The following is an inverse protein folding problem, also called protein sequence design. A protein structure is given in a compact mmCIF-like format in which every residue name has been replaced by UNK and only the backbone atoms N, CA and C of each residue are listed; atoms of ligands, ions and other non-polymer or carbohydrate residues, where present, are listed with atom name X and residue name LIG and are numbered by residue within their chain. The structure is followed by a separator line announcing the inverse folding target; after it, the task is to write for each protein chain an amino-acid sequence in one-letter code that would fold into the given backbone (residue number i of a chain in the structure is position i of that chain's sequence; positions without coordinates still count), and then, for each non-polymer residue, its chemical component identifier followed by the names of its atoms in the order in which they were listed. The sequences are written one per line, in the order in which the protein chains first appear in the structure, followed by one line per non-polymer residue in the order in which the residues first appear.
data_IF_858374477536
#
_entry.id   IF_858374477536
#
_cell.length_a   1.000
_cell.length_b   1.000
_cell.length_c   1.000
_cell.angle_alpha   90.00
_cell.angle_beta   90.00
_cell.angle_gamma   90.00
#
_symmetry.space_group_name_H-M   'P 1'
#
loop_
_entity.id
_entity.type
_entity.pdbx_description
1 polymer ?
#
# COMPACT_ATOMS: atom_id res chain seq x y z
N UNK A 1 11.66 -18.92 32.14
CA UNK A 1 12.31 -20.17 32.78
C UNK A 1 12.28 -20.05 34.45
N UNK A 2 12.32 -21.06 35.24
CA UNK A 2 12.58 -21.19 36.42
C UNK A 2 13.49 -20.66 36.94
N UNK A 3 15.06 -20.64 36.04
CA UNK A 3 16.47 -20.20 36.87
C UNK A 3 16.50 -18.55 36.30
N UNK A 4 15.50 -18.00 35.55
CA UNK A 4 15.56 -16.50 35.80
C UNK A 4 16.00 -16.49 34.26
N UNK A 5 16.82 -17.53 32.99
CA UNK A 5 16.88 -17.29 31.53
C UNK A 5 15.83 -17.03 30.73
N UNK A 6 16.19 -16.62 29.99
CA UNK A 6 14.89 -15.84 28.96
C UNK A 6 14.57 -17.40 27.98
N UNK A 7 13.44 -17.67 28.37
CA UNK A 7 12.77 -18.62 26.83
C UNK A 7 12.57 -17.87 25.96
N UNK A 8 13.96 -18.40 24.97
CA UNK A 8 13.86 -18.11 23.25
C UNK A 8 12.39 -18.67 22.97
N UNK A 9 12.09 -19.67 23.02
CA UNK A 9 10.95 -20.35 22.06
C UNK A 9 9.40 -19.78 22.37
N UNK A 10 9.24 -18.78 23.46
CA UNK A 10 8.13 -18.40 23.94
C UNK A 10 8.12 -16.97 23.92
N UNK A 11 9.03 -16.54 22.69
CA UNK A 11 9.20 -14.98 22.26
C UNK A 11 8.07 -14.97 21.16
N UNK A 12 7.36 -13.58 21.28
CA UNK A 12 6.67 -13.12 20.28
C UNK A 12 6.88 -11.60 20.08
N UNK A 13 7.25 -11.77 18.54
CA UNK A 13 7.30 -10.58 17.61
C UNK A 13 6.25 -9.98 17.37
N UNK A 14 6.01 -8.73 17.71
CA UNK A 14 4.60 -7.91 17.09
C UNK A 14 4.71 -6.42 16.94
N UNK A 15 4.59 -6.14 15.92
CA UNK A 15 3.93 -4.41 15.41
C UNK A 15 3.36 -3.71 16.39
N UNK A 16 2.74 -4.42 16.71
CA UNK A 16 1.75 -3.91 17.99
C UNK A 16 2.10 -4.27 19.18
N UNK A 17 2.34 -3.30 20.31
CA UNK A 17 2.17 -3.49 21.86
C UNK A 17 1.04 -3.78 22.46
N UNK A 18 0.03 -2.85 22.12
CA UNK A 18 -1.23 -2.47 23.00
C UNK A 18 -1.93 -3.42 22.81
N UNK A 19 -1.59 -4.97 22.45
CA UNK A 19 -2.43 -6.20 23.00
C UNK A 19 -2.33 -6.56 24.15
N UNK A 20 -0.69 -6.01 24.72
CA UNK A 20 -0.24 -6.70 25.93
C UNK A 20 -0.50 -5.66 27.23
N UNK A 21 -0.98 -4.35 26.83
CA UNK A 21 -0.95 -3.60 28.10
C UNK A 21 -2.04 -4.02 29.43
N UNK A 22 -3.17 -4.39 28.63
CA UNK A 22 -3.92 -5.04 29.96
C UNK A 22 -3.05 -6.36 30.44
N UNK A 23 -2.40 -7.09 30.09
CA UNK A 23 -1.79 -7.97 30.53
C UNK A 23 -0.65 -7.29 31.72
N UNK A 24 0.19 -6.33 30.83
CA UNK A 24 1.07 -5.65 31.56
C UNK A 24 0.66 -4.64 32.91
N UNK A 25 -0.73 -4.73 33.00
CA UNK A 25 -1.24 -3.24 33.54
C UNK A 25 -0.77 -1.81 33.03
N UNK A 26 0.47 -2.00 31.77
CA UNK A 26 1.30 -0.66 31.85
C UNK A 26 0.71 -0.25 30.17
N UNK A 27 0.76 1.58 30.01
CA UNK A 27 0.69 1.78 28.46
C UNK A 27 2.41 1.96 28.43
N UNK A 28 2.07 0.55 27.27
CA UNK A 28 3.20 0.40 26.81
C UNK A 28 3.98 1.06 25.39
N UNK A 29 3.01 1.70 24.63
CA UNK A 29 2.92 2.43 23.06
C UNK A 29 2.86 3.98 23.74
N UNK A 30 2.81 4.37 24.90
CA UNK A 30 2.58 5.78 25.49
C UNK A 30 1.34 6.34 24.72
N UNK A 31 0.43 6.10 24.77
CA UNK A 31 -0.79 6.53 23.83
C UNK A 31 -1.71 7.18 25.47
N UNK A 32 -1.22 7.24 26.48
CA UNK A 32 -1.90 7.39 27.44
C UNK A 32 -3.28 6.51 27.88
N UNK A 33 -3.56 5.22 27.44
CA UNK A 33 -4.04 4.22 28.01
C UNK A 33 -3.02 2.88 28.36
N UNK A 34 -4.02 2.18 28.97
CA UNK A 34 -3.38 0.68 29.59
C UNK A 34 -4.05 -0.12 29.01
N UNK A 35 -5.63 0.15 28.44
CA UNK A 35 -6.73 -1.09 28.02
C UNK A 35 -6.78 -1.76 26.42
N UNK A 36 -5.64 -2.17 26.18
CA UNK A 36 -5.65 -2.72 24.38
C UNK A 36 -6.53 -1.56 23.52
N UNK A 37 -6.77 -0.68 23.64
CA UNK A 37 -7.75 0.12 22.77
C UNK A 37 -6.90 1.13 21.77
N UNK A 38 -6.15 0.81 21.06
CA UNK A 38 -5.30 1.53 19.73
C UNK A 38 -6.27 2.60 19.43
N UNK A 39 -5.73 3.52 20.10
CA UNK A 39 -5.99 5.24 19.38
C UNK A 39 -5.60 5.36 17.97
N UNK A 40 -6.39 5.24 17.34
CA UNK A 40 -5.64 5.05 16.00
C UNK A 40 -5.99 6.50 15.13
N UNK A 41 -5.37 6.96 14.32
CA UNK A 41 -5.63 8.23 13.79
C UNK A 41 -5.74 7.81 12.25
N UNK A 42 -6.66 8.30 11.81
CA UNK A 42 -7.70 8.14 10.46
C UNK A 42 -6.38 9.19 9.56
N UNK A 43 -6.24 8.35 8.01
CA UNK A 43 -4.88 8.53 7.50
C UNK A 43 -5.55 8.19 5.81
N UNK A 44 -6.71 7.32 5.87
CA UNK A 44 -7.45 7.46 4.61
C UNK A 44 -8.41 6.51 4.44
N UNK A 45 -9.98 7.06 4.32
CA UNK A 45 -10.53 6.52 4.23
C UNK A 45 -11.74 6.17 2.57
N UNK A 46 -11.67 5.02 2.39
CA UNK A 46 -12.60 4.48 0.78
C UNK A 46 -14.06 4.98 0.90
N UNK A 47 -14.44 4.71 -0.42
CA UNK A 47 -15.49 4.86 -0.08
C UNK A 47 -16.31 3.85 0.47
N UNK A 48 -16.09 2.43 0.45
CA UNK A 48 -17.06 1.92 1.19
C UNK A 48 -17.33 2.12 2.57
N UNK A 49 -15.99 2.60 2.83
CA UNK A 49 -15.96 2.92 4.84
C UNK A 49 -14.72 2.06 4.91
N UNK A 50 -13.86 0.98 4.75
CA UNK A 50 -12.53 0.97 5.03
C UNK A 50 -11.69 2.20 5.19
N UNK A 51 -10.80 2.00 6.48
CA UNK A 51 -10.53 2.94 6.71
C UNK A 51 -8.61 2.82 6.88
N UNK A 52 -7.61 3.23 6.51
CA UNK A 52 -6.25 3.13 6.98
C UNK A 52 -6.03 3.59 7.60
N UNK A 53 -5.69 3.38 8.39
CA UNK A 53 -5.62 4.07 10.16
C UNK A 53 -3.51 4.11 10.87
N UNK A 54 -3.22 4.83 11.48
CA UNK A 54 -2.38 4.63 11.94
C UNK A 54 -1.89 4.81 14.29
N UNK A 55 -1.28 4.01 14.10
CA UNK A 55 -1.39 4.41 15.82
C UNK A 55 -0.63 5.42 16.59
N UNK A 56 -1.06 6.27 16.88
CA UNK A 56 -0.01 7.33 16.85
C UNK A 56 0.80 8.19 15.53
N UNK A 57 1.64 8.67 15.63
CA UNK A 57 2.64 9.55 14.81
C UNK A 57 3.78 8.78 13.97
N UNK A 58 3.78 7.46 14.51
CA UNK A 58 5.19 6.16 13.96
C UNK A 58 4.59 4.78 14.38
N UNK A 59 3.31 4.59 14.57
CA UNK A 59 3.06 3.61 15.03
C UNK A 59 2.29 2.62 13.69
N UNK A 60 2.10 1.55 14.72
CA UNK A 60 1.69 0.14 13.11
C UNK A 60 0.51 0.98 12.52
N UNK A 61 0.48 0.23 11.82
CA UNK A 61 -1.11 0.41 10.53
C UNK A 61 -1.84 -0.26 10.18
N UNK A 62 -3.11 0.24 10.77
CA UNK A 62 -4.26 -0.99 10.58
C UNK A 62 -5.41 -0.26 9.65
N UNK A 63 -6.19 -1.39 9.32
CA UNK A 63 -7.09 -1.60 8.32
C UNK A 63 -8.41 -1.55 9.24
N UNK A 64 -9.31 -0.42 9.63
CA UNK A 64 -10.45 -0.74 10.01
C UNK A 64 -11.42 -0.58 9.13
N UNK A 65 -12.37 -1.46 8.96
CA UNK A 65 -13.75 -2.08 8.49
C UNK A 65 -14.99 -2.27 9.26
N UNK A 66 -15.42 -1.51 9.73
CA UNK A 66 -17.13 -1.18 10.16
C UNK A 66 -16.36 -1.77 11.28
N UNK A 67 -16.77 -3.05 12.32
CA UNK A 67 -16.06 -3.68 13.31
C UNK A 67 -14.58 -3.94 13.44
N UNK A 68 -14.16 -4.45 12.77
CA UNK A 68 -12.69 -5.41 12.50
C UNK A 68 -12.02 -4.45 12.43
N UNK A 69 -10.68 -4.58 12.84
CA UNK A 69 -9.28 -4.04 13.00
C UNK A 69 -8.42 -5.02 12.33
N UNK A 70 -7.62 -4.72 11.49
CA UNK A 70 -6.81 -5.26 10.60
C UNK A 70 -5.43 -5.17 11.40
N UNK A 71 -4.45 -5.37 11.85
CA UNK A 71 -3.19 -5.27 11.71
C UNK A 71 -2.42 -5.50 10.79
N UNK A 72 -1.55 -4.69 10.13
CA UNK A 72 -0.49 -4.48 9.19
C UNK A 72 0.59 -5.35 9.84
N UNK A 73 0.78 -6.53 9.58
CA UNK A 73 2.16 -6.96 9.60
C UNK A 73 3.55 -7.31 8.58
N UNK A 74 3.70 -5.72 8.06
CA UNK A 74 4.40 -5.94 7.01
C UNK A 74 5.39 -4.36 7.08
N UNK A 75 6.49 -4.64 7.65
CA UNK A 75 7.16 -3.41 8.08
C UNK A 75 7.50 -2.38 6.75
N UNK A 76 7.37 -3.25 5.66
CA UNK A 76 7.96 -2.85 4.65
C UNK A 76 6.80 -1.50 3.74
N UNK A 77 5.62 -1.43 4.24
CA UNK A 77 4.46 -1.20 3.49
C UNK A 77 4.79 0.63 4.15
N UNK A 78 5.53 0.84 5.15
CA UNK A 78 5.52 2.16 5.93
C UNK A 78 7.48 2.09 6.69
N UNK A 79 8.03 2.38 5.64
CA UNK A 79 9.22 2.54 5.89
C UNK A 79 10.68 3.37 5.53
N UNK A 80 11.40 3.64 6.20
CA UNK A 80 12.42 5.26 5.38
C UNK A 80 13.94 4.63 6.16
N UNK A 81 14.74 5.32 5.00
CA UNK A 81 16.08 5.36 5.59
C UNK A 81 16.96 6.73 4.61
N UNK A 82 18.22 6.63 5.08
CA UNK A 82 19.00 7.51 4.88
C UNK A 82 20.46 6.45 4.68
N UNK A 83 21.15 7.19 4.08
CA UNK A 83 22.25 6.80 3.68
C UNK A 83 22.87 8.08 2.98
N UNK A 84 24.37 8.59 3.83
CA UNK A 84 24.87 8.75 2.60
C UNK A 84 24.14 10.24 1.76
N UNK A 85 24.42 10.08 0.62
CA UNK A 85 23.73 10.70 -0.45
C UNK A 85 22.40 10.15 -1.22
N UNK A 86 22.26 9.26 -0.49
CA UNK A 86 20.41 8.85 -0.85
C UNK A 86 19.58 8.43 0.24
N UNK A 87 18.64 8.66 -0.03
CA UNK A 87 17.41 8.15 0.87
C UNK A 87 16.62 7.08 0.07
N UNK A 88 15.44 6.23 1.02
CA UNK A 88 14.36 5.64 0.52
C UNK A 88 13.28 5.78 1.46
N UNK A 89 12.08 5.81 1.18
CA UNK A 89 10.56 6.36 1.67
C UNK A 89 9.55 5.18 1.02
N UNK A 90 9.17 4.29 2.03
CA UNK A 90 7.74 4.13 1.36
C UNK A 90 6.47 4.39 2.49
N UNK A 91 5.40 4.86 2.04
CA UNK A 91 4.72 5.49 2.96
C UNK A 91 3.11 5.09 2.41
N UNK A 92 1.92 4.00 2.78
CA UNK A 92 0.63 4.01 2.88
C UNK A 92 -0.08 5.05 2.73
N UNK A 93 -1.03 5.30 1.12
CA UNK A 93 -1.54 6.32 0.97
C UNK A 93 -2.76 6.19 1.21
N UNK A 94 -3.54 5.08 0.57
CA UNK A 94 -4.59 4.83 0.52
C UNK A 94 -5.25 3.07 0.65
N UNK A 95 -6.60 2.88 1.06
CA UNK A 95 -6.97 1.49 1.48
C UNK A 95 -8.09 1.32 0.68
N UNK A 96 -8.51 0.33 0.14
CA UNK A 96 -9.50 -0.37 -0.71
C UNK A 96 -9.72 -1.71 -0.39
N UNK A 97 -11.27 -1.52 0.14
CA UNK A 97 -12.27 -3.47 0.42
C UNK A 97 -12.05 -3.92 -0.63
N UNK A 98 -11.55 -5.01 -1.18
CA UNK A 98 -12.02 -5.59 -2.52
C UNK A 98 -12.06 -7.20 -2.12
N UNK A 99 -13.26 -7.30 -1.84
CA UNK A 99 -13.94 -8.35 -1.83
C UNK A 99 -14.49 -9.06 -3.24
N UNK A 100 -13.36 -10.79 -3.44
CA UNK A 100 -12.76 -10.55 -4.45
C UNK A 100 -13.45 -11.89 -5.33
N UNK A 101 -14.78 -12.30 -4.61
CA UNK A 101 -15.83 -13.45 -5.30
C UNK A 101 -17.14 -12.72 -5.17
N UNK A 102 -17.82 -12.22 -4.16
CA UNK A 102 -18.90 -11.06 -4.10
C UNK A 102 -19.82 -12.43 -3.35
N UNK A 103 -19.38 -13.49 -2.86
CA UNK A 103 -19.51 -14.49 -1.92
C UNK A 103 -19.74 -13.95 -0.39
N UNK A 104 -20.81 -13.88 -0.43
CA UNK A 104 -21.43 -13.22 1.51
C UNK A 104 -21.31 -14.42 2.07
N UNK A 105 -19.80 -14.55 2.93
CA UNK A 105 -19.75 -15.53 3.90
C UNK A 105 -18.50 -16.44 3.79
N UNK A 106 -17.87 -16.25 2.49
CA UNK A 106 -16.49 -16.75 2.06
C UNK A 106 -15.58 -15.82 1.73
N UNK A 107 -14.69 -15.66 2.98
CA UNK A 107 -13.93 -14.71 3.40
C UNK A 107 -12.26 -14.92 3.37
N UNK A 108 -12.53 -16.32 2.85
CA UNK A 108 -11.00 -17.37 2.79
C UNK A 108 -9.88 -16.33 1.94
N UNK A 109 -10.92 -15.68 0.69
CA UNK A 109 -10.31 -14.87 -0.59
C UNK A 109 -10.50 -13.28 -0.77
N UNK A 110 -10.61 -12.74 0.52
CA UNK A 110 -11.05 -11.34 0.67
C UNK A 110 -9.67 -10.80 1.25
N UNK A 111 -9.32 -9.80 0.71
CA UNK A 111 -8.80 -8.70 0.72
C UNK A 111 -8.72 -7.49 1.23
N UNK A 112 -7.74 -6.52 1.69
CA UNK A 112 -7.76 -5.47 1.56
C UNK A 112 -6.38 -5.06 0.10
N UNK A 113 -7.21 -3.81 -0.76
CA UNK A 113 -5.23 -3.36 -1.44
C UNK A 113 -4.95 -2.31 -0.35
N UNK A 114 -3.91 -2.10 -0.40
CA UNK A 114 -3.14 -0.94 0.58
C UNK A 114 -2.07 -0.11 -0.66
N UNK A 115 -2.30 0.91 -1.36
CA UNK A 115 -1.61 1.80 -2.45
C UNK A 115 -0.13 2.29 -1.61
N UNK A 116 0.89 1.89 -1.94
CA UNK A 116 2.00 2.36 -1.10
C UNK A 116 3.07 3.32 -2.18
N UNK A 117 3.55 4.66 -1.69
CA UNK A 117 4.13 5.52 -2.80
C UNK A 117 5.84 4.94 -1.98
N UNK A 118 6.22 4.77 -2.81
CA UNK A 118 8.06 4.14 -2.81
C UNK A 118 8.92 5.45 -3.78
N UNK A 119 9.43 6.47 -2.79
CA UNK A 119 10.43 7.33 -2.60
C UNK A 119 11.98 6.57 -2.74
N UNK A 120 12.49 6.89 -4.06
CA UNK A 120 14.48 6.56 -3.54
C UNK A 120 14.89 7.98 -4.59
N UNK A 121 16.06 8.10 -3.53
CA UNK A 121 16.45 9.82 -4.40
C UNK A 121 17.85 9.20 -3.03
N UNK A 122 18.82 9.40 -4.77
CA UNK A 122 20.80 9.48 -4.77
C UNK A 122 20.72 10.53 -5.39
N UNK A 123 22.18 11.01 -5.10
CA UNK A 123 22.99 11.83 -5.53
C UNK A 123 24.06 10.88 -7.04
N UNK A 124 23.58 11.15 -7.92
CA UNK A 124 24.88 11.07 -9.44
C UNK A 124 26.43 11.43 -8.67
N UNK A 125 26.86 10.56 -9.19
CA UNK A 125 28.50 10.48 -8.39
C UNK A 125 29.19 11.07 -9.19
N UNK A 126 28.92 11.45 -10.84
CA UNK A 126 29.50 11.87 -11.48
C UNK A 126 29.01 13.58 -11.73
N UNK A 127 27.95 13.91 -12.10
CA UNK A 127 27.01 15.29 -11.77
C UNK A 127 26.85 16.31 -10.27
N UNK A 128 26.82 15.24 -9.33
CA UNK A 128 26.42 15.80 -7.95
C UNK A 128 25.26 15.98 -8.08
N UNK A 129 24.37 15.95 -9.44
CA UNK A 129 22.81 16.14 -9.13
C UNK A 129 21.94 15.04 -8.09
N UNK A 130 21.00 15.29 -7.54
CA UNK A 130 19.99 14.61 -6.99
C UNK A 130 19.04 13.86 -7.82
N UNK A 131 18.62 12.80 -7.82
CA UNK A 131 18.34 12.41 -8.93
C UNK A 131 16.93 11.83 -7.93
N UNK A 132 15.60 11.75 -8.06
CA UNK A 132 14.59 10.79 -7.55
C UNK A 132 13.65 10.50 -8.14
N UNK A 133 13.60 8.74 -7.75
CA UNK A 133 12.23 8.11 -8.63
C UNK A 133 11.03 8.24 -7.84
N UNK A 134 10.09 7.48 -8.25
CA UNK A 134 8.79 6.91 -7.44
C UNK A 134 8.49 6.36 -8.42
N UNK A 135 7.70 4.88 -7.50
CA UNK A 135 7.38 4.45 -7.77
C UNK A 135 6.36 3.52 -7.13
N UNK A 136 5.33 2.65 -7.42
CA UNK A 136 4.04 1.95 -6.59
C UNK A 136 3.96 0.65 -5.94
N UNK A 137 3.78 0.48 -5.25
CA UNK A 137 3.65 -0.88 -4.74
C UNK A 137 1.84 -1.06 -4.29
N UNK A 138 0.85 -1.86 -4.52
CA UNK A 138 0.08 -2.13 -4.04
C UNK A 138 -0.40 -3.79 -3.46
N UNK A 139 -0.38 -3.45 -2.35
CA UNK A 139 -0.30 -4.76 -1.66
C UNK A 139 -1.18 -5.34 -1.28
N UNK A 140 -1.64 -6.71 -1.08
CA UNK A 140 -2.80 -7.04 -0.83
C UNK A 140 -2.34 -8.12 0.86
N UNK A 141 -3.70 -7.42 1.51
CA UNK A 141 -3.28 -7.44 3.24
C UNK A 141 -4.67 -8.67 3.40
N UNK A 142 -4.47 -9.71 3.81
CA UNK A 142 -5.16 -10.78 4.24
C UNK A 142 -6.10 -10.58 5.25
N UNK A 143 -8.14 -10.21 4.50
CA UNK A 143 -8.78 -9.25 5.67
C UNK A 143 -8.96 -10.70 6.83
N UNK A 144 -8.61 -11.77 6.56
CA UNK A 144 -9.14 -12.79 7.89
C UNK A 144 -8.53 -13.73 7.75
N UNK A 145 -9.31 -14.68 8.80
CA UNK A 145 -7.99 -16.10 9.00
C UNK A 145 -6.74 -16.29 9.52
N UNK A 146 -6.14 -17.46 9.85
CA UNK A 146 -5.23 -17.06 10.02
C UNK A 146 -3.67 -16.49 9.80
N UNK A 147 -4.04 -16.06 8.55
CA UNK A 147 -3.03 -14.78 7.81
C UNK A 147 -3.50 -13.04 8.01
N UNK A 148 -4.42 -13.08 8.62
CA UNK A 148 -5.04 -12.10 8.91
C UNK A 148 -3.71 -10.82 9.36
N UNK A 149 -4.01 -9.48 8.22
CA UNK A 149 -2.85 -8.55 8.02
C UNK A 149 -1.57 -8.76 7.65
N UNK A 150 -1.41 -10.25 7.20
CA UNK A 150 -0.14 -10.47 6.50
C UNK A 150 -0.49 -10.15 5.32
N UNK A 151 0.62 -9.59 4.04
CA UNK A 151 0.59 -9.84 2.68
C UNK A 151 1.00 -10.87 1.81
N UNK A 152 -0.31 -10.59 1.46
CA UNK A 152 -0.51 -11.67 -0.39
C UNK A 152 0.73 -11.51 -0.94
N UNK A 153 1.50 -12.44 -1.18
CA UNK A 153 2.80 -11.51 -2.34
C UNK A 153 2.32 -12.01 -3.72
N UNK A 154 1.91 -12.92 -4.09
CA UNK A 154 0.61 -13.57 -5.00
C UNK A 154 0.08 -12.75 -6.02
N UNK A 155 -0.76 -11.94 -5.13
CA UNK A 155 -1.27 -11.22 -5.52
C UNK A 155 -1.01 -9.19 -5.52
N UNK A 156 0.46 -9.08 -4.93
CA UNK A 156 1.13 -7.55 -4.82
C UNK A 156 1.64 -7.51 -5.95
N UNK A 157 1.33 -6.17 -6.19
CA UNK A 157 1.68 -5.75 -7.59
C UNK A 157 2.58 -4.46 -7.50
N UNK A 158 3.69 -4.46 -8.27
CA UNK A 158 4.79 -3.29 -8.26
C UNK A 158 4.37 -2.60 -9.86
N UNK A 159 4.46 -1.48 -9.80
CA UNK A 159 3.73 -0.71 -10.67
C UNK A 159 4.76 1.04 -11.00
N UNK A 160 4.94 1.29 -12.22
CA UNK A 160 5.75 2.39 -12.09
C UNK A 160 4.35 3.73 -12.31
N UNK A 161 3.02 3.80 -12.79
CA UNK A 161 2.15 4.39 -12.97
C UNK A 161 0.85 3.69 -11.70
N UNK A 162 0.50 4.63 -11.09
CA UNK A 162 -0.70 4.51 -10.05
C UNK A 162 -2.03 4.54 -11.02
N UNK A 163 -2.54 5.28 -11.73
CA UNK A 163 -3.36 5.38 -12.61
C UNK A 163 -4.54 4.43 -12.93
N UNK A 164 -3.71 2.87 -13.50
CA UNK A 164 -4.74 1.66 -13.80
C UNK A 164 -4.93 1.38 -12.43
N UNK A 165 -4.98 1.88 -11.36
CA UNK A 165 -5.53 1.17 -10.08
C UNK A 165 -6.26 2.47 -9.19
N UNK A 166 -6.43 3.15 -9.61
CA UNK A 166 -6.95 4.69 -8.84
C UNK A 166 -8.53 4.35 -8.87
N UNK A 167 -9.33 3.99 -10.00
CA UNK A 167 -10.64 3.30 -9.99
C UNK A 167 -10.82 2.62 -9.06
N UNK A 168 -9.61 1.12 -8.58
CA UNK A 168 -10.26 0.50 -7.37
C UNK A 168 -10.53 0.95 -6.06
N UNK A 169 -9.27 1.92 -6.21
CA UNK A 169 -9.44 3.09 -4.84
C UNK A 169 -10.27 4.05 -5.24
N UNK A 170 -11.05 4.51 -6.04
CA UNK A 170 -11.78 5.82 -6.23
C UNK A 170 -11.28 6.84 -6.20
N UNK A 171 -10.22 7.19 -5.82
CA UNK A 171 -9.19 8.18 -5.86
C UNK A 171 -8.18 8.58 -6.61
N UNK A 172 -7.61 10.00 -6.71
CA UNK A 172 -6.76 10.70 -7.47
C UNK A 172 -5.46 10.52 -6.67
N UNK A 173 -4.48 9.32 -7.00
CA UNK A 173 -3.50 9.57 -5.61
C UNK A 173 -2.16 9.41 -6.54
N UNK A 174 -1.84 10.36 -7.84
CA UNK A 174 -1.15 10.97 -8.04
C UNK A 174 -1.01 11.74 -8.21
N UNK A 175 -2.44 12.90 -7.94
CA UNK A 175 -2.85 14.13 -7.87
C UNK A 175 -2.94 14.71 -9.02
N UNK A 176 -3.03 13.87 -10.27
CA UNK A 176 -2.99 14.55 -11.42
C UNK A 176 -4.13 15.22 -11.88
N UNK A 177 -5.60 15.12 -11.21
CA UNK A 177 -7.40 15.73 -10.74
C UNK A 177 -7.97 14.99 -11.69
N UNK A 178 -7.23 13.24 -11.73
CA UNK A 178 -8.02 12.10 -12.16
C UNK A 178 -8.47 11.72 -11.90
N UNK A 179 -9.31 10.90 -11.49
CA UNK A 179 -9.61 9.24 -10.63
C UNK A 179 -9.54 8.32 -11.73
N UNK A 180 -8.35 7.51 -11.92
CA UNK A 180 -8.16 6.69 -13.34
C UNK A 180 -6.90 6.97 -14.49
N UNK A 181 -7.04 6.39 -15.25
CA UNK A 181 -6.32 7.14 -16.71
C UNK A 181 -6.67 8.17 -16.88
N UNK A 182 -5.58 9.71 -16.84
CA UNK A 182 -5.82 10.54 -17.59
C UNK A 182 -5.37 10.38 -18.78
N UNK A 183 -6.67 10.69 -20.02
CA UNK A 183 -6.34 10.19 -21.35
C UNK A 183 -5.57 11.50 -21.66
N UNK A 184 -5.67 12.90 -21.41
CA UNK A 184 -5.58 14.15 -21.65
C UNK A 184 -3.43 13.64 -21.82
N UNK A 185 -3.30 13.20 -20.68
CA UNK A 185 -1.61 13.05 -20.90
C UNK A 185 -0.87 11.93 -21.53
N UNK A 186 -1.32 10.99 -22.27
CA UNK A 186 -1.45 10.53 -23.16
C UNK A 186 -0.66 10.79 -24.36
N UNK A 187 0.59 10.46 -24.41
CA UNK A 187 1.27 10.73 -25.79
C UNK A 187 1.29 9.53 -26.98
N UNK A 188 0.83 9.63 -28.10
CA UNK A 188 0.69 8.41 -29.24
C UNK A 188 2.31 8.34 -29.31
N UNK A 189 3.06 7.02 -28.90
CA UNK A 189 3.86 6.32 -29.44
C UNK A 189 4.69 5.85 -30.54
N UNK A 190 3.36 5.57 -31.14
CA UNK A 190 3.42 4.65 -32.54
C UNK A 190 1.79 4.29 -32.92
N UNK A 191 1.26 3.58 -33.85
CA UNK A 191 0.16 3.32 -34.35
C UNK A 191 0.40 1.97 -35.73
N UNK A 192 -0.44 1.38 -35.58
CA UNK A 192 -1.10 0.17 -36.62
C UNK A 192 -1.77 0.98 -38.03
N UNK A 193 -1.73 -0.23 -38.88
CA UNK A 193 -2.44 0.10 -40.39
C UNK A 193 -4.27 -0.30 -40.03
N UNK A 194 -4.24 -1.20 -38.20
CA UNK A 194 -5.65 -1.49 -37.56
C UNK A 194 -6.55 -0.18 -36.92
N UNK A 195 -5.66 0.75 -37.11
CA UNK A 195 -6.27 1.71 -36.18
C UNK A 195 -5.80 2.06 -34.52
N UNK A 196 -4.92 0.62 -34.21
CA UNK A 196 -4.59 0.42 -32.55
C UNK A 196 -3.48 1.69 -32.46
N UNK A 197 -3.60 2.37 -31.54
CA UNK A 197 -2.65 3.05 -31.26
C UNK A 197 -1.84 2.52 -29.60
N UNK A 198 -0.43 2.63 -30.06
CA UNK A 198 0.31 2.11 -28.51
C UNK A 198 0.94 3.75 -28.22
N UNK A 199 0.42 4.27 -26.57
CA UNK A 199 0.46 5.43 -25.87
C UNK A 199 1.45 4.89 -25.13
N UNK A 200 1.79 6.63 -24.33
CA UNK A 200 2.69 6.76 -23.13
C UNK A 200 2.15 7.44 -22.37
N UNK A 201 2.53 7.60 -20.93
CA UNK A 201 2.19 8.84 -20.02
C UNK A 201 3.88 9.23 -19.97
N UNK A 202 3.51 10.34 -18.79
CA UNK A 202 4.69 11.46 -18.60
C UNK A 202 5.85 10.49 -18.00
N UNK A 203 5.84 8.93 -17.54
CA UNK A 203 6.77 7.93 -16.67
C UNK A 203 6.84 6.97 -17.33
N UNK A 204 6.26 6.93 -18.76
CA UNK A 204 6.87 6.25 -20.21
C UNK A 204 6.06 4.74 -19.90
N UNK A 205 5.07 4.90 -19.10
CA UNK A 205 4.07 3.30 -19.07
C UNK A 205 3.21 3.23 -20.15
N UNK A 206 3.13 1.93 -20.52
CA UNK A 206 2.82 2.24 -21.78
C UNK A 206 0.87 1.37 -22.09
N UNK A 207 0.79 2.03 -22.92
CA UNK A 207 -0.77 1.88 -23.30
C UNK A 207 -1.16 1.37 -24.61
N UNK A 208 -2.32 0.57 -24.55
CA UNK A 208 -2.81 -0.14 -26.11
C UNK A 208 -4.74 0.84 -25.99
N UNK A 209 -5.07 1.54 -26.94
CA UNK A 209 -5.77 2.04 -27.30
C UNK A 209 -6.22 1.93 -28.92
N UNK A 210 -7.88 1.51 -29.32
CA UNK A 210 -8.33 2.38 -30.22
C UNK A 210 -7.94 3.20 -30.92
N UNK A 211 -8.31 4.10 -32.31
CA UNK A 211 -8.13 4.86 -32.60
C UNK A 211 -8.85 6.15 -32.28
N UNK A 212 -10.37 5.52 -31.07
CA UNK A 212 -10.72 6.93 -30.86
C UNK A 212 -10.40 7.13 -29.01
N UNK A 213 -9.54 5.80 -28.73
CA UNK A 213 -9.04 6.35 -27.41
C UNK A 213 -10.27 5.81 -26.63
N UNK A 214 -11.13 5.14 -26.73
CA UNK A 214 -11.92 4.57 -26.03
C UNK A 214 -11.76 3.05 -25.35
N UNK A 215 -11.01 2.44 -25.89
CA UNK A 215 -10.50 0.74 -25.28
C UNK A 215 -9.44 1.03 -24.61
N UNK A 216 -8.29 1.85 -23.89
CA UNK A 216 -7.18 1.81 -23.17
C UNK A 216 -6.98 0.86 -22.37
N UNK A 217 -6.31 -0.08 -22.48
CA UNK A 217 -5.51 -0.81 -21.55
C UNK A 217 -3.94 -0.87 -21.20
N UNK A 218 -3.26 -0.72 -20.10
CA UNK A 218 -2.42 -0.77 -19.68
C UNK A 218 -1.34 -2.15 -20.14
N UNK A 219 -0.41 -2.00 -20.96
CA UNK A 219 0.26 -3.04 -21.17
C UNK A 219 1.24 -3.43 -19.72
N UNK A 220 0.66 -4.58 -19.39
CA UNK A 220 1.46 -4.82 -18.02
C UNK A 220 2.93 -6.35 -18.50
N UNK A 221 3.75 -5.77 -17.86
CA UNK A 221 4.84 -6.79 -18.06
C UNK A 221 5.05 -8.01 -16.98
N UNK A 222 4.53 -8.69 -17.09
CA UNK A 222 4.12 -9.91 -15.78
C UNK A 222 5.53 -10.85 -15.91
N UNK A 223 6.31 -10.66 -15.30
CA UNK A 223 7.65 -10.78 -14.61
C UNK A 223 7.83 -11.36 -13.22
#
# INVERSE_FOLDING_TARGET
KSDGEIDWSGQIWTESITSWEDEFDLDLNGDGSKTGQVSLTNRNTDTTGAILASEGANGALYIVDGNTQVAINDSWIESSSNWGDGSYSSTAIAVSDVNNNGTAGDTSDDYYQVAVKNANTWTDWQSGQKTTSEDWQIYAIYASGGNQGNNNWDKTVWTQSIQSYETTFQQDLDGDGTTGLNLSNLTTASGDTSGWLLKKDSKNSLYISDSNGENIKAVKDDY
#
